data_IF_554726621045
#
_entry.id   IF_554726621045
#
_cell.length_a   1.000
_cell.length_b   1.000
_cell.length_c   1.000
_cell.angle_alpha   90.00
_cell.angle_beta   90.00
_cell.angle_gamma   90.00
#
_symmetry.space_group_name_H-M   'P 1'
#
loop_
_entity.id
_entity.type
_entity.pdbx_description
1 polymer ?
#
# COMPACT_ATOMS: atom_id res chain seq x y z
N UNK A 1 23.78 22.86 -9.99
CA UNK A 1 22.86 22.78 -9.62
C UNK A 1 21.82 21.60 -8.95
N UNK A 2 22.81 20.16 -9.85
CA UNK A 2 22.44 19.42 -8.54
C UNK A 2 22.16 19.73 -7.32
N UNK A 3 23.46 19.95 -6.86
CA UNK A 3 23.20 20.22 -5.01
C UNK A 3 22.55 21.15 -4.88
N UNK A 4 21.65 22.04 -5.45
CA UNK A 4 21.16 23.26 -5.28
C UNK A 4 20.17 22.67 -5.04
N UNK A 5 19.41 21.81 -6.20
CA UNK A 5 18.27 20.71 -6.95
C UNK A 5 17.45 19.89 -5.68
N UNK A 6 18.49 19.10 -4.38
CA UNK A 6 18.58 18.52 -3.61
C UNK A 6 18.44 18.88 -2.29
N UNK A 7 18.63 20.16 -2.19
CA UNK A 7 18.33 20.68 -0.80
C UNK A 7 16.60 21.50 -0.60
N UNK A 8 16.11 20.84 0.51
CA UNK A 8 15.17 20.86 1.46
C UNK A 8 14.56 21.97 1.52
N UNK A 9 15.92 22.31 2.23
CA UNK A 9 15.56 24.37 2.72
C UNK A 9 15.05 25.42 1.87
N UNK A 10 15.37 24.83 0.50
CA UNK A 10 15.60 26.25 -0.61
C UNK A 10 14.14 25.76 -1.18
N UNK A 11 13.66 27.31 -1.03
CA UNK A 11 12.37 26.89 -2.29
C UNK A 11 12.67 27.89 -3.28
N UNK A 12 12.82 27.29 -4.61
CA UNK A 12 13.35 28.12 -5.66
C UNK A 12 11.84 28.51 -6.18
N UNK A 13 12.31 29.82 -6.52
CA UNK A 13 10.98 30.76 -7.86
C UNK A 13 10.67 29.86 -8.97
N UNK A 14 9.25 30.28 -9.46
CA UNK A 14 8.80 29.64 -10.73
C UNK A 14 9.86 29.42 -11.44
N UNK A 15 10.46 30.25 -12.00
CA UNK A 15 11.57 30.66 -12.88
C UNK A 15 12.70 29.51 -12.60
N UNK A 16 12.91 29.44 -11.65
CA UNK A 16 13.97 28.41 -11.21
C UNK A 16 13.71 27.00 -11.46
N UNK A 17 12.41 26.61 -11.01
CA UNK A 17 11.94 25.76 -11.43
C UNK A 17 11.21 25.31 -12.43
N UNK A 18 11.50 26.11 -13.65
CA UNK A 18 11.40 26.03 -15.49
C UNK A 18 12.60 25.70 -15.42
N UNK A 19 13.65 26.39 -15.12
CA UNK A 19 15.05 26.06 -15.62
C UNK A 19 15.74 24.43 -15.10
N UNK A 20 15.06 24.39 -14.04
CA UNK A 20 15.50 23.00 -13.56
C UNK A 20 14.65 22.09 -14.21
N UNK A 21 13.40 22.45 -14.48
CA UNK A 21 12.73 21.00 -15.33
C UNK A 21 13.25 21.09 -17.17
N UNK A 22 13.98 21.98 -17.45
CA UNK A 22 14.38 22.37 -18.51
C UNK A 22 16.28 21.55 -18.61
N UNK A 23 16.80 21.50 -17.48
CA UNK A 23 18.00 20.81 -17.50
C UNK A 23 18.25 19.88 -18.72
N UNK A 24 19.37 19.77 -18.84
CA UNK A 24 20.20 18.41 -19.64
C UNK A 24 20.11 16.89 -19.10
N UNK A 25 20.50 17.51 -17.30
CA UNK A 25 20.55 16.03 -16.59
C UNK A 25 19.56 15.80 -16.04
N UNK A 26 19.10 14.96 -16.44
CA UNK A 26 17.82 13.85 -16.09
C UNK A 26 17.76 14.13 -14.22
N UNK A 27 18.48 13.96 -13.74
CA UNK A 27 18.73 13.60 -12.18
C UNK A 27 18.65 15.08 -11.50
N UNK A 28 18.50 16.39 -12.41
CA UNK A 28 18.08 17.85 -12.05
C UNK A 28 16.96 17.72 -12.27
N UNK A 29 16.49 17.75 -13.34
CA UNK A 29 15.18 17.57 -13.61
C UNK A 29 13.82 16.75 -12.94
N UNK A 30 14.66 15.20 -12.63
CA UNK A 30 13.60 14.64 -11.52
C UNK A 30 13.68 15.14 -10.18
N UNK A 31 14.41 15.78 -9.58
CA UNK A 31 15.03 16.84 -8.03
C UNK A 31 14.38 17.45 -8.23
N UNK A 32 13.85 18.59 -9.42
CA UNK A 32 13.03 19.65 -9.48
C UNK A 32 11.27 18.95 -9.58
N UNK A 33 11.00 17.93 -10.39
CA UNK A 33 10.27 17.42 -10.02
C UNK A 33 9.85 16.90 -8.83
N UNK A 34 10.11 16.52 -7.93
CA UNK A 34 10.16 15.71 -7.32
C UNK A 34 10.18 16.69 -5.77
N UNK A 35 9.33 17.92 -5.99
CA UNK A 35 9.94 19.00 -4.99
C UNK A 35 8.21 19.26 -4.11
N UNK A 36 7.80 18.49 -3.07
CA UNK A 36 6.41 18.43 -2.61
C UNK A 36 5.77 20.12 -2.55
N UNK A 37 6.73 21.19 -2.31
CA UNK A 37 6.26 22.54 -2.53
C UNK A 37 5.93 23.01 -3.12
N UNK A 38 6.03 22.50 -4.56
CA UNK A 38 5.44 23.08 -6.04
C UNK A 38 3.95 22.70 -6.49
N UNK A 39 3.31 23.86 -7.25
CA UNK A 39 1.96 23.40 -8.24
C UNK A 39 2.16 23.47 -9.45
N UNK A 40 2.66 22.13 -9.72
CA UNK A 40 3.30 22.58 -11.38
C UNK A 40 1.73 23.14 -11.66
N UNK A 41 2.46 24.06 -12.92
CA UNK A 41 1.30 24.46 -14.02
C UNK A 41 0.88 23.75 -14.53
N UNK A 42 -0.43 23.22 -15.11
CA UNK A 42 -0.88 22.09 -16.48
C UNK A 42 0.48 22.17 -17.31
N UNK A 43 1.10 22.93 -18.28
CA UNK A 43 2.45 22.90 -18.88
C UNK A 43 3.40 22.08 -18.47
N UNK A 44 3.57 22.59 -17.36
CA UNK A 44 4.98 22.36 -16.04
C UNK A 44 4.73 20.49 -16.45
N UNK A 45 3.48 19.94 -15.71
CA UNK A 45 2.81 18.85 -15.53
C UNK A 45 2.87 17.68 -16.95
N UNK A 46 2.28 18.54 -17.85
CA UNK A 46 2.61 17.94 -19.43
C UNK A 46 4.19 17.68 -19.79
N UNK A 47 5.26 18.47 -19.89
CA UNK A 47 6.15 18.04 -20.07
C UNK A 47 6.91 17.42 -18.87
N UNK A 48 6.55 17.73 -18.04
CA UNK A 48 7.19 16.64 -16.67
C UNK A 48 6.70 14.89 -17.28
N UNK A 49 5.30 14.88 -17.64
CA UNK A 49 5.06 13.46 -18.63
C UNK A 49 5.19 13.05 -19.33
N UNK A 50 5.96 13.77 -20.44
CA UNK A 50 6.15 13.43 -21.43
C UNK A 50 7.70 13.18 -21.81
N UNK A 51 8.84 13.44 -20.45
CA UNK A 51 10.04 13.61 -20.16
C UNK A 51 10.34 12.01 -20.78
N UNK A 52 11.64 12.09 -21.56
CA UNK A 52 12.47 10.66 -21.90
C UNK A 52 12.70 9.83 -20.37
N UNK A 53 12.60 10.64 -19.79
CA UNK A 53 13.55 9.97 -18.46
C UNK A 53 12.10 9.70 -17.16
N UNK A 54 12.23 8.51 -17.23
CA UNK A 54 10.87 7.55 -16.06
C UNK A 54 10.72 8.16 -15.00
N UNK A 55 12.02 8.43 -14.57
CA UNK A 55 11.99 8.88 -13.37
C UNK A 55 11.37 10.45 -13.23
N UNK A 56 11.75 11.03 -13.78
CA UNK A 56 10.73 12.57 -14.00
C UNK A 56 9.34 12.28 -14.60
N UNK A 57 9.11 11.26 -14.98
CA UNK A 57 7.82 11.22 -15.73
C UNK A 57 6.80 10.45 -14.07
N UNK A 58 7.60 9.53 -13.43
CA UNK A 58 7.61 8.98 -11.93
C UNK A 58 7.08 9.99 -10.87
N UNK A 59 8.13 10.96 -10.68
CA UNK A 59 7.61 12.26 -9.91
C UNK A 59 6.63 12.55 -10.27
N UNK A 60 5.97 13.34 -11.49
CA UNK A 60 5.01 13.88 -12.28
C UNK A 60 3.47 13.01 -11.47
N UNK A 61 3.87 12.22 -11.83
CA UNK A 61 2.54 11.21 -11.08
C UNK A 61 2.19 11.36 -9.74
N UNK A 62 3.51 11.33 -8.75
CA UNK A 62 3.28 11.22 -7.39
C UNK A 62 2.62 12.58 -6.09
N UNK A 63 2.74 13.50 -7.35
CA UNK A 63 2.06 14.71 -6.85
C UNK A 63 0.62 15.28 -6.93
N UNK A 64 0.18 14.63 -5.59
CA UNK A 64 -1.90 15.30 -5.57
C UNK A 64 -2.11 16.39 -6.18
N UNK A 65 -0.90 17.61 -5.44
CA UNK A 65 -1.22 19.06 -5.64
C UNK A 65 -1.52 19.84 -7.13
N UNK A 66 -1.20 18.66 -8.11
CA UNK A 66 -2.28 19.17 -9.33
C UNK A 66 -3.63 18.49 -10.07
N UNK A 67 -4.35 18.66 -10.48
CA UNK A 67 -5.48 18.25 -11.11
C UNK A 67 -4.93 18.50 -12.83
N UNK A 68 -4.71 16.70 -13.48
CA UNK A 68 -4.05 16.76 -14.12
C UNK A 68 -5.73 16.91 -15.36
N UNK A 69 -5.30 17.20 -16.66
CA UNK A 69 -6.83 16.89 -18.04
C UNK A 69 -6.81 15.56 -17.92
N UNK A 70 -7.99 15.38 -18.49
CA UNK A 70 -8.43 14.10 -18.92
C UNK A 70 -7.03 13.67 -20.11
N UNK A 71 -6.60 14.44 -20.67
CA UNK A 71 -5.58 14.16 -21.50
C UNK A 71 -4.20 13.92 -20.86
N UNK A 72 -3.62 14.55 -20.12
CA UNK A 72 -2.64 14.24 -19.01
C UNK A 72 -2.97 13.32 -18.48
N UNK A 73 -4.41 12.70 -17.91
CA UNK A 73 -4.38 11.50 -17.64
C UNK A 73 -4.31 10.10 -18.53
N UNK A 74 -4.72 10.84 -19.72
CA UNK A 74 -4.89 9.15 -20.77
C UNK A 74 -3.28 9.23 -21.15
N UNK A 75 -2.20 10.46 -21.12
CA UNK A 75 -0.74 10.29 -21.33
C UNK A 75 -0.42 9.13 -20.46
N UNK A 76 -0.54 9.34 -19.48
CA UNK A 76 -0.44 9.01 -18.32
C UNK A 76 -0.50 6.62 -18.27
N UNK A 77 -1.80 7.14 -18.36
CA UNK A 77 -2.53 6.02 -18.69
C UNK A 77 -1.78 4.87 -19.95
N UNK A 78 -1.55 5.30 -21.01
CA UNK A 78 -0.66 5.07 -22.01
C UNK A 78 0.94 4.80 -22.03
N UNK A 79 1.22 5.47 -20.92
CA UNK A 79 2.63 5.44 -20.74
C UNK A 79 3.68 3.66 -20.75
N UNK A 80 4.65 3.88 -21.98
CA UNK A 80 5.16 2.80 -22.00
C UNK A 80 5.36 1.56 -20.14
N UNK A 81 5.81 2.73 -19.78
CA UNK A 81 6.26 2.16 -17.89
C UNK A 81 4.91 2.04 -17.57
N UNK A 82 5.16 0.48 -17.43
CA UNK A 82 3.58 0.21 -15.90
C UNK A 82 3.47 0.45 -14.88
N UNK A 83 4.91 1.34 -14.04
CA UNK A 83 4.72 1.71 -12.47
C UNK A 83 4.34 2.94 -13.19
N UNK A 84 4.27 3.92 -14.29
CA UNK A 84 3.21 4.97 -13.98
C UNK A 84 2.37 4.71 -14.82
N UNK A 85 1.70 4.16 -15.63
CA UNK A 85 0.35 3.48 -15.57
C UNK A 85 -0.33 3.33 -14.32
N UNK A 86 0.13 2.37 -13.14
CA UNK A 86 0.10 2.22 -11.90
C UNK A 86 -0.45 3.00 -11.14
N UNK A 87 0.96 4.21 -10.85
CA UNK A 87 0.65 5.43 -10.44
C UNK A 87 -0.26 6.44 -10.64
N UNK A 88 -0.69 6.62 -11.87
CA UNK A 88 -1.89 7.73 -12.51
C UNK A 88 -3.20 6.80 -12.08
N UNK A 89 -3.47 5.33 -11.84
CA UNK A 89 -4.36 4.67 -11.50
C UNK A 89 -4.46 5.06 -9.79
N UNK A 90 -3.02 4.87 -8.97
CA UNK A 90 -3.18 5.32 -7.63
C UNK A 90 -3.51 6.47 -7.30
N UNK A 91 -2.97 7.14 -8.23
CA UNK A 91 -3.55 9.08 -7.18
C UNK A 91 -4.73 9.45 -8.05
N UNK A 92 -5.06 9.12 -9.35
CA UNK A 92 -5.91 10.37 -9.69
C UNK A 92 -7.56 8.90 -10.38
N UNK A 93 -7.60 7.75 -9.58
CA UNK A 93 -8.33 6.85 -10.33
C UNK A 93 -9.89 7.36 -10.19
N UNK A 94 -10.24 8.35 -9.20
CA UNK A 94 -11.70 9.11 -8.88
C UNK A 94 -11.83 9.62 -10.29
N UNK A 95 -10.23 10.12 -10.48
CA UNK A 95 -10.59 11.16 -12.22
C UNK A 95 -11.08 10.49 -13.16
N UNK A 96 -10.62 9.25 -13.45
CA UNK A 96 -10.74 8.08 -14.23
C UNK A 96 -12.40 7.87 -15.05
N UNK A 97 -12.14 7.92 -16.81
CA UNK A 97 -13.48 7.93 -16.87
C UNK A 97 -13.75 6.17 -17.15
N UNK A 98 -15.18 5.43 -17.26
CA UNK A 98 -15.47 4.22 -17.48
C UNK A 98 -14.76 3.58 -18.64
N UNK A 99 -14.60 4.45 -19.59
CA UNK A 99 -13.70 3.79 -20.93
C UNK A 99 -12.23 3.58 -20.47
N UNK A 100 -11.30 4.40 -19.74
CA UNK A 100 -10.22 4.61 -19.18
C UNK A 100 -10.18 3.47 -18.56
N UNK A 101 -11.29 3.16 -17.41
CA UNK A 101 -11.02 1.61 -16.32
C UNK A 101 -11.16 1.08 -17.48
N UNK A 102 -12.35 0.46 -18.19
CA UNK A 102 -12.02 -0.26 -18.89
C UNK A 102 -10.99 -1.11 -19.53
N UNK A 103 -10.57 -0.13 -20.45
CA UNK A 103 -9.16 -0.33 -20.76
C UNK A 103 -8.06 -0.59 -19.86
N UNK A 104 -7.91 0.16 -18.78
CA UNK A 104 -6.57 -0.67 -18.06
C UNK A 104 -7.05 -1.41 -17.46
N UNK A 105 -8.29 -1.88 -17.31
CA UNK A 105 -8.75 -3.60 -16.97
C UNK A 105 -8.41 -4.52 -17.64
N UNK A 106 -7.87 -3.93 -18.84
CA UNK A 106 -7.31 -5.05 -19.88
C UNK A 106 -5.78 -4.81 -20.01
N UNK A 107 -5.22 -4.25 -19.34
CA UNK A 107 -3.73 -3.32 -19.52
C UNK A 107 -2.76 -4.91 -19.67
N UNK A 108 -1.88 -4.89 -20.25
CA UNK A 108 -0.99 -6.26 -20.39
C UNK A 108 -0.52 -6.72 -19.15
N UNK A 109 0.03 -5.66 -18.37
CA UNK A 109 0.44 -5.47 -16.98
C UNK A 109 -0.38 -5.84 -16.08
N UNK A 110 -0.31 -7.15 -15.43
CA UNK A 110 -1.14 -7.51 -14.25
C UNK A 110 -0.66 -6.62 -13.09
N UNK A 111 0.19 -5.90 -12.76
CA UNK A 111 -0.03 -4.82 -11.31
C UNK A 111 -0.31 -3.67 -11.89
N UNK A 112 -0.79 -3.66 -13.23
CA UNK A 112 -1.73 -2.13 -13.40
C UNK A 112 -2.85 -2.69 -13.35
N UNK A 113 -3.46 -3.82 -13.87
CA UNK A 113 -4.80 -4.46 -14.00
C UNK A 113 -5.11 -4.63 -12.54
N UNK A 114 -4.20 -5.05 -11.40
CA UNK A 114 -4.53 -5.12 -10.15
C UNK A 114 -4.87 -4.01 -9.40
N UNK A 115 -3.90 -2.57 -9.48
CA UNK A 115 -4.25 -1.23 -9.22
C UNK A 115 -5.64 -0.80 -9.41
N UNK A 116 -6.30 -1.30 -10.75
CA UNK A 116 -7.33 -0.78 -11.29
C UNK A 116 -8.55 -1.29 -10.53
N UNK A 117 -8.40 -2.87 -9.75
CA UNK A 117 -9.50 -3.92 -9.56
C UNK A 117 -9.39 -3.45 -8.01
N UNK A 118 -8.30 -3.14 -7.10
CA UNK A 118 -8.62 -2.43 -6.27
C UNK A 118 -9.06 -1.35 -4.99
N UNK A 119 -8.56 -0.84 -6.15
CA UNK A 119 -8.32 0.94 -6.58
C UNK A 119 -9.77 1.48 -6.11
N UNK A 120 -10.32 1.60 -4.32
CA UNK A 120 -11.72 2.22 -3.66
C UNK A 120 -12.38 3.68 -4.91
N UNK A 121 -11.16 4.22 -5.07
CA UNK A 121 -11.95 5.45 -5.64
C UNK A 121 -12.24 5.06 -7.25
N UNK A 122 -11.84 4.04 -7.52
CA UNK A 122 -13.03 3.55 -8.68
C UNK A 122 -14.19 2.82 -8.68
N UNK A 123 -15.17 3.21 -9.08
CA UNK A 123 -16.36 2.24 -9.11
C UNK A 123 -16.41 1.37 -10.52
N UNK A 124 -16.26 0.00 -9.68
CA UNK A 124 -16.04 -0.93 -11.11
C UNK A 124 -17.80 -1.14 -11.49
N UNK A 125 -18.22 -0.99 -12.87
CA UNK A 125 -19.35 -1.74 -12.79
C UNK A 125 -19.57 -3.44 -12.98
N UNK A 126 -20.81 -3.57 -12.43
CA UNK A 126 -20.96 -4.96 -12.55
C UNK A 126 -20.26 -6.18 -13.69
N UNK A 127 -20.73 -5.56 -15.03
CA UNK A 127 -19.91 -5.97 -15.82
C UNK A 127 -18.25 -6.38 -16.06
N UNK A 128 -17.77 -4.97 -15.36
CA UNK A 128 -15.98 -5.16 -15.11
C UNK A 128 -16.22 -5.98 -14.26
N UNK A 129 -16.30 -5.96 -12.80
CA UNK A 129 -16.53 -7.18 -11.54
C UNK A 129 -16.27 -8.45 -12.17
N UNK A 130 -17.18 -8.89 -12.92
CA UNK A 130 -17.75 -9.94 -13.81
C UNK A 130 -16.72 -10.49 -14.45
N UNK A 131 -15.82 -9.50 -15.59
CA UNK A 131 -14.50 -9.84 -16.68
C UNK A 131 -13.60 -9.77 -15.33
N UNK A 132 -13.29 -9.42 -14.66
CA UNK A 132 -12.30 -9.06 -13.73
C UNK A 132 -12.12 -10.55 -12.93
N UNK A 133 -13.50 -11.22 -12.79
CA UNK A 133 -13.58 -12.30 -11.64
C UNK A 133 -13.11 -13.65 -12.87
N UNK A 134 -12.72 -13.28 -14.42
CA UNK A 134 -12.75 -14.36 -14.79
C UNK A 134 -10.98 -13.55 -15.59
N UNK A 135 -10.36 -12.84 -14.86
CA UNK A 135 -9.13 -12.68 -15.20
C UNK A 135 -8.52 -13.82 -15.38
N UNK A 136 -6.99 -13.94 -16.28
CA UNK A 136 -6.69 -15.11 -16.42
C UNK A 136 -5.33 -15.16 -14.92
N UNK A 137 -5.22 -14.18 -14.60
CA UNK A 137 -4.32 -13.65 -13.36
C UNK A 137 -5.42 -13.74 -11.84
N UNK A 138 -4.79 -14.91 -11.33
CA UNK A 138 -5.49 -15.39 -10.11
C UNK A 138 -5.11 -14.05 -8.58
N UNK A 139 -4.23 -13.16 -9.09
CA UNK A 139 -4.51 -12.26 -8.46
C UNK A 139 -5.17 -10.86 -8.44
N UNK A 140 -5.91 -10.82 -9.26
CA UNK A 140 -6.33 -9.94 -9.53
C UNK A 140 -7.99 -10.68 -9.23
N UNK A 141 -8.76 -11.40 -9.87
CA UNK A 141 -9.58 -12.82 -9.11
C UNK A 141 -10.09 -12.70 -7.99
N UNK A 142 -8.36 -12.77 -6.88
CA UNK A 142 -8.79 -12.96 -5.40
C UNK A 142 -8.83 -11.39 -5.16
N UNK A 143 -8.88 -10.16 -5.54
CA UNK A 143 -8.23 -9.04 -4.92
C UNK A 143 -10.12 -8.34 -5.56
N UNK A 144 -10.47 -8.97 -6.52
CA UNK A 144 -12.01 -8.42 -6.66
C UNK A 144 -12.94 -9.52 -5.89
N UNK A 145 -12.81 -10.61 -5.41
CA UNK A 145 -13.08 -11.67 -4.40
C UNK A 145 -13.15 -10.70 -2.53
N UNK A 146 -12.43 -10.55 -2.86
CA UNK A 146 -11.94 -9.69 -1.58
C UNK A 146 -12.77 -8.58 -1.50
N UNK A 147 -12.20 -7.60 -2.19
CA UNK A 147 -13.34 -6.11 -2.29
C UNK A 147 -14.47 -6.39 -2.22
N UNK A 148 -15.08 -7.24 -3.28
CA UNK A 148 -16.66 -7.19 -3.28
C UNK A 148 -17.61 -7.87 -2.72
N UNK A 149 -16.64 -9.29 -1.79
CA UNK A 149 -17.19 -10.23 -1.22
C UNK A 149 -17.74 -10.94 -2.41
N UNK A 150 -17.43 -11.85 -3.29
CA UNK A 150 -17.62 -12.37 -4.63
C UNK A 150 -18.37 -13.80 -3.98
N UNK A 151 -18.32 -14.11 -3.14
CA UNK A 151 -19.63 -15.59 -2.62
C UNK A 151 -20.82 -14.58 -2.17
N UNK A 152 -21.13 -13.84 -1.55
CA UNK A 152 -22.27 -12.47 -1.70
C UNK A 152 -22.88 -12.36 -2.81
N UNK A 153 -21.91 -11.53 -3.23
CA UNK A 153 -22.31 -11.53 -4.78
C UNK A 153 -22.66 -12.41 -6.41
N UNK A 154 -22.00 -13.02 -5.92
CA UNK A 154 -22.61 -14.42 -6.87
C UNK A 154 -23.88 -15.50 -6.57
N UNK A 155 -23.81 -15.02 -5.40
CA UNK A 155 -24.90 -15.99 -4.84
C UNK A 155 -26.28 -14.67 -4.94
N UNK A 156 -26.01 -13.30 -4.59
CA UNK A 156 -27.00 -12.03 -5.29
C UNK A 156 -27.60 -12.35 -6.53
N UNK A 157 -26.70 -12.46 -7.68
CA UNK A 157 -26.56 -12.58 -8.82
C UNK A 157 -26.38 -13.67 -9.82
N UNK A 158 -27.31 -15.04 -8.87
CA UNK A 158 -26.83 -16.25 -9.64
C UNK A 158 -26.40 -16.03 -10.81
N UNK A 159 -24.59 -15.89 -10.39
CA UNK A 159 -23.20 -16.22 -11.16
C UNK A 159 -23.07 -17.87 -9.88
N UNK A 160 -22.91 -18.80 -11.07
CA UNK A 160 -22.59 -20.25 -11.05
C UNK A 160 -21.11 -20.09 -10.77
N UNK A 161 -20.45 -20.58 -9.99
CA UNK A 161 -18.74 -20.27 -9.69
C UNK A 161 -18.45 -22.08 -10.79
N UNK A 162 -17.60 -21.78 -11.59
CA UNK A 162 -17.29 -23.33 -12.34
C UNK A 162 -16.66 -24.01 -11.45
N UNK A 163 -17.10 -25.55 -11.22
CA UNK A 163 -16.10 -26.89 -10.54
C UNK A 163 -14.76 -26.57 -10.16
N UNK A 164 -13.96 -25.78 -10.94
CA UNK A 164 -12.14 -25.33 -10.59
C UNK A 164 -13.05 -24.23 -9.05
N UNK A 165 -13.96 -23.35 -9.43
CA UNK A 165 -13.82 -22.19 -8.24
C UNK A 165 -14.31 -22.39 -7.42
N UNK A 166 -15.46 -23.35 -7.58
CA UNK A 166 -15.73 -24.15 -6.03
C UNK A 166 -14.93 -25.01 -5.64
N UNK A 167 -14.12 -25.98 -5.96
CA UNK A 167 -13.24 -26.99 -5.88
C UNK A 167 -11.75 -25.73 -4.90
N UNK A 168 -11.26 -24.47 -5.64
CA UNK A 168 -10.44 -23.95 -5.13
C UNK A 168 -10.77 -23.48 -3.42
N UNK A 169 -12.08 -22.68 -4.04
CA UNK A 169 -12.54 -21.92 -2.72
C UNK A 169 -12.37 -22.90 -1.70
N UNK A 170 -13.56 -24.17 -1.82
CA UNK A 170 -13.20 -25.27 -0.94
C UNK A 170 -12.01 -26.04 -0.23
N UNK A 171 -11.07 -25.91 -1.49
CA UNK A 171 -9.64 -26.47 -0.73
C UNK A 171 -9.18 -25.13 0.07
N UNK A 172 -9.38 -23.85 -0.64
CA UNK A 172 -8.99 -23.02 1.03
C UNK A 172 -9.40 -22.62 2.07
N UNK A 173 -10.94 -22.97 1.72
CA UNK A 173 -11.47 -23.19 3.28
C UNK A 173 -11.22 -24.92 3.81
N UNK A 174 -11.03 -25.87 3.39
CA UNK A 174 -10.46 -27.08 3.59
C UNK A 174 -9.05 -26.71 4.38
N UNK A 175 -7.90 -25.68 3.33
CA UNK A 175 -6.74 -25.67 4.23
C UNK A 175 -6.57 -24.88 5.31
N UNK A 176 -7.75 -23.17 5.04
CA UNK A 176 -7.94 -23.06 6.43
C UNK A 176 -8.77 -23.86 7.72
N UNK A 177 -9.47 -24.60 7.48
CA UNK A 177 -10.11 -25.82 8.42
C UNK A 177 -8.78 -26.99 8.78
N UNK A 178 -7.47 -27.09 7.79
CA UNK A 178 -6.62 -27.98 8.11
C UNK A 178 -5.36 -27.41 8.90
N UNK A 179 -5.56 -26.46 8.38
CA UNK A 179 -4.43 -25.66 9.32
C UNK A 179 -4.81 -25.57 10.51
N UNK A 180 -6.03 -26.25 11.55
CA UNK A 180 -6.30 -26.26 12.83
C UNK A 180 -6.05 -27.65 13.37
N UNK A 181 -5.30 -28.19 12.24
CA UNK A 181 -4.82 -30.01 12.96
C UNK A 181 -3.11 -29.65 12.41
N UNK A 182 -2.09 -29.85 13.33
CA UNK A 182 -0.97 -29.90 12.96
C UNK A 182 -0.79 -31.49 12.83
N UNK A 183 -0.58 -31.98 11.80
CA UNK A 183 0.84 -32.57 11.49
C UNK A 183 1.94 -32.43 10.74
N UNK A 184 2.96 -32.04 11.72
CA UNK A 184 4.22 -31.73 10.94
C UNK A 184 4.59 -33.05 9.90
N UNK A 185 5.11 -32.11 9.12
CA UNK A 185 5.87 -32.91 8.35
C UNK A 185 7.54 -31.92 8.02
N UNK A 186 8.69 -32.95 8.27
CA UNK A 186 9.47 -32.20 8.06
C UNK A 186 10.37 -31.71 6.73
N UNK A 187 10.00 -30.45 5.87
CA UNK A 187 10.52 -30.10 5.01
C UNK A 187 11.29 -28.25 5.07
N UNK A 188 12.60 -28.21 5.58
CA UNK A 188 13.53 -27.20 5.85
C UNK A 188 13.12 -26.18 4.60
N UNK A 189 12.64 -24.81 5.43
CA UNK A 189 12.74 -23.24 5.00
C UNK A 189 12.77 -22.28 6.14
N UNK A 190 13.87 -22.18 6.39
CA UNK A 190 13.82 -20.72 8.35
C UNK A 190 12.73 -20.10 8.52
N UNK A 191 11.36 -20.78 8.35
CA UNK A 191 10.85 -19.97 9.41
C UNK A 191 10.94 -19.18 10.49
N UNK A 192 11.62 -18.04 10.76
CA UNK A 192 11.63 -17.55 12.05
C UNK A 192 10.49 -17.06 12.78
N UNK A 193 9.47 -18.15 13.70
CA UNK A 193 8.68 -17.47 14.14
C UNK A 193 8.76 -16.62 15.23
N UNK A 194 7.97 -15.83 15.08
CA UNK A 194 8.00 -14.59 16.16
C UNK A 194 6.95 -15.07 17.41
N UNK A 195 7.41 -15.54 18.33
CA UNK A 195 6.13 -16.09 19.14
C UNK A 195 6.04 -14.67 19.99
N UNK A 196 4.61 -14.04 20.26
CA UNK A 196 4.20 -12.62 20.78
C UNK A 196 3.02 -13.01 21.80
N UNK A 197 2.98 -12.78 23.26
CA UNK A 197 2.13 -13.42 24.20
C UNK A 197 0.85 -12.77 24.29
N UNK A 198 1.24 -11.61 23.91
CA UNK A 198 0.05 -10.17 24.46
C UNK A 198 -1.03 -10.41 22.84
N UNK A 199 -2.35 -10.12 23.22
CA UNK A 199 -3.37 -9.96 22.40
C UNK A 199 -4.17 -8.59 22.79
N UNK A 200 -3.47 -8.01 23.35
CA UNK A 200 -4.19 -6.10 23.78
C UNK A 200 -3.26 -5.18 22.52
N UNK A 201 -4.17 -6.00 21.44
CA UNK A 201 -3.94 -4.76 20.12
C UNK A 201 -3.20 -3.51 20.16
N UNK A 202 -2.28 -2.76 19.87
CA UNK A 202 -2.46 -1.41 19.62
C UNK A 202 -2.15 -1.01 18.11
N UNK A 203 -2.76 -0.09 17.85
CA UNK A 203 -2.91 -0.12 16.29
C UNK A 203 -2.63 1.39 15.87
N UNK A 204 -2.11 1.76 14.61
CA UNK A 204 -2.01 3.51 14.00
C UNK A 204 -2.56 3.24 12.51
N UNK A 205 -3.21 4.36 11.71
CA UNK A 205 -3.77 4.52 10.74
C UNK A 205 -2.74 4.74 9.83
N UNK A 206 -1.48 4.26 9.01
CA UNK A 206 -0.38 5.07 8.57
C UNK A 206 -1.17 5.57 6.81
N UNK A 207 -0.60 6.69 6.29
CA UNK A 207 -0.95 6.86 5.01
C UNK A 207 -1.47 5.36 3.93
N UNK A 208 -2.39 5.83 3.06
CA UNK A 208 -2.97 4.85 1.82
C UNK A 208 -3.53 3.76 3.18
N UNK A 209 -4.55 3.83 4.39
CA UNK A 209 -5.17 3.02 5.20
C UNK A 209 -4.67 1.64 5.35
N UNK A 210 -3.17 1.68 5.69
CA UNK A 210 -2.40 1.08 6.06
C UNK A 210 -2.51 0.88 6.90
N UNK A 211 -2.29 -0.59 8.39
CA UNK A 211 -1.92 -0.69 9.75
C UNK A 211 -1.38 -0.96 10.10
N UNK A 212 -0.53 -0.12 10.87
CA UNK A 212 0.75 -0.74 11.76
C UNK A 212 0.37 -1.03 13.26
N UNK A 213 0.56 -2.58 13.50
CA UNK A 213 0.27 -2.79 14.24
C UNK A 213 1.25 -2.80 15.26
N UNK A 214 0.72 -2.81 17.10
CA UNK A 214 1.87 -3.28 17.98
C UNK A 214 1.20 -3.82 18.80
N UNK A 215 2.02 -4.56 19.59
CA UNK A 215 1.76 -5.86 20.46
C UNK A 215 2.89 -5.32 21.87
N UNK A 216 2.95 -5.55 23.17
CA UNK A 216 3.53 -5.56 24.08
C UNK A 216 3.59 -6.83 25.01
N UNK A 217 5.16 -7.16 25.12
CA UNK A 217 5.14 -8.72 25.91
C UNK A 217 5.82 -8.05 27.06
N UNK A 218 5.89 -8.58 28.25
CA UNK A 218 6.84 -8.16 29.11
C UNK A 218 7.61 -9.30 29.18
N UNK A 219 8.83 -8.66 29.72
CA UNK A 219 10.61 -9.05 29.65
C UNK A 219 10.16 -9.99 31.10
N UNK A 220 11.37 -10.76 31.54
CA UNK A 220 11.42 -11.83 32.64
C UNK A 220 11.61 -10.58 33.77
N UNK A 221 13.05 -9.73 33.02
CA UNK A 221 13.72 -8.83 33.98
C UNK A 221 12.91 -7.26 34.31
N UNK A 222 11.70 -7.24 34.20
CA UNK A 222 10.69 -6.47 34.14
C UNK A 222 10.80 -4.99 33.39
N UNK A 223 11.35 -4.86 32.05
CA UNK A 223 11.47 -4.62 31.02
C UNK A 223 9.68 -5.09 30.40
N UNK A 224 9.83 -4.04 28.88
CA UNK A 224 8.68 -5.32 28.06
C UNK A 224 9.84 -4.81 26.25
N UNK A 225 8.87 -5.52 25.27
CA UNK A 225 9.18 -5.26 24.21
C UNK A 225 7.94 -5.32 23.41
N UNK A 226 7.79 -4.09 22.99
CA UNK A 226 7.07 -3.71 21.69
C UNK A 226 7.41 -4.30 20.45
N UNK A 227 6.48 -5.08 19.67
CA UNK A 227 6.63 -6.00 18.60
C UNK A 227 5.65 -4.79 17.49
N UNK A 228 6.43 -4.75 16.54
CA UNK A 228 5.82 -3.86 15.35
C UNK A 228 5.60 -5.00 13.89
N UNK A 229 4.08 -4.69 13.74
CA UNK A 229 3.89 -5.58 13.13
C UNK A 229 2.72 -5.26 11.88
N UNK A 230 2.57 -5.54 10.55
CA UNK A 230 2.03 -5.43 9.57
C UNK A 230 0.38 -6.21 9.49
N UNK A 231 -0.28 -5.71 8.27
CA UNK A 231 -1.92 -6.62 8.62
C UNK A 231 -1.67 -8.11 7.87
N UNK A 232 -0.47 -8.12 7.59
CA UNK A 232 -0.06 -9.96 7.38
C UNK A 232 0.47 -10.63 8.44
N UNK A 233 0.30 -10.13 9.63
CA UNK A 233 1.39 -10.75 10.44
C UNK A 233 2.81 -10.51 10.61
N UNK A 234 3.55 -10.01 9.85
CA UNK A 234 4.92 -9.90 9.35
C UNK A 234 5.34 -9.02 10.32
N UNK A 235 6.39 -9.09 11.45
CA UNK A 235 7.00 -8.10 12.37
C UNK A 235 8.28 -7.88 11.68
N UNK A 236 7.77 -6.28 11.61
CA UNK A 236 8.95 -5.38 11.04
C UNK A 236 9.63 -4.61 11.80
N UNK A 237 9.56 -4.38 13.28
CA UNK A 237 10.07 -3.86 14.13
C UNK A 237 10.16 -4.06 15.53
N UNK A 238 11.15 -3.68 16.02
CA UNK A 238 10.83 -3.48 18.04
C UNK A 238 11.53 -2.78 18.70
N UNK A 239 11.07 -2.55 19.54
CA UNK A 239 11.80 -1.51 20.34
C UNK A 239 11.34 -2.00 22.12
N UNK A 240 12.41 -1.76 22.96
CA UNK A 240 12.39 -2.09 24.12
C UNK A 240 12.40 -1.01 25.12
N UNK A 241 11.28 -1.30 26.17
CA UNK A 241 11.24 -0.17 27.01
C UNK A 241 11.54 -0.83 28.45
N UNK A 242 11.72 0.25 29.59
CA UNK A 242 12.06 -0.37 30.87
C UNK A 242 10.58 -0.74 31.87
N UNK A 243 9.53 -0.42 31.07
CA UNK A 243 8.29 -0.55 31.87
C UNK A 243 6.98 -0.94 30.29
N UNK A 244 5.87 -1.46 30.42
CA UNK A 244 4.92 -1.35 30.14
C UNK A 244 4.46 -0.22 30.13
N UNK A 245 3.78 0.79 31.58
CA UNK A 245 3.79 1.93 31.21
C UNK A 245 4.30 2.99 30.38
N UNK A 246 5.55 2.87 30.54
CA UNK A 246 6.49 4.09 29.45
C UNK A 246 6.06 3.44 27.95
N UNK A 247 5.68 1.65 27.50
CA UNK A 247 5.90 1.45 26.21
C UNK A 247 4.17 2.10 25.53
N UNK A 248 3.65 1.96 26.87
CA UNK A 248 1.97 2.26 26.05
C UNK A 248 2.41 4.25 26.10
N UNK A 249 2.92 4.73 26.93
CA UNK A 249 2.57 6.37 26.95
C UNK A 249 3.93 6.99 25.45
N UNK A 250 4.29 5.65 24.97
CA UNK A 250 5.49 6.19 24.16
C UNK A 250 4.58 5.90 22.59
N UNK A 251 3.71 5.05 22.63
CA UNK A 251 2.47 4.11 22.01
C UNK A 251 1.72 5.64 21.37
N UNK A 252 1.08 5.78 22.33
CA UNK A 252 -0.21 7.08 22.48
C UNK A 252 1.13 8.31 21.74
N UNK A 253 2.29 8.65 22.43
CA UNK A 253 3.00 9.85 21.95
C UNK A 253 2.94 9.69 20.11
N UNK A 254 3.49 8.60 19.52
CA UNK A 254 3.86 8.13 18.01
C UNK A 254 2.19 7.83 17.64
N UNK A 255 1.21 8.22 18.07
CA UNK A 255 -0.08 7.88 17.20
C UNK A 255 -0.79 6.80 17.46
N UNK A 256 -0.32 5.45 17.87
CA UNK A 256 -1.10 4.66 18.21
C UNK A 256 -2.42 4.50 19.07
N UNK A 257 -2.99 4.01 18.72
CA UNK A 257 -4.37 3.57 19.78
C UNK A 257 -4.36 2.50 20.21
N UNK A 258 -5.14 1.73 21.74
CA UNK A 258 -5.67 0.44 22.15
C UNK A 258 -7.30 0.42 20.96
N UNK A 259 -6.78 -0.68 20.40
CA UNK A 259 -7.56 -1.67 19.57
C UNK A 259 -8.96 -1.59 20.22
N UNK A 260 -8.81 -1.84 21.31
CA UNK A 260 -9.90 -2.23 22.18
C UNK A 260 -10.82 -1.02 22.65
N UNK A 261 -10.43 -0.06 22.71
CA UNK A 261 -10.79 1.19 22.86
C UNK A 261 -11.87 1.93 21.87
N UNK A 262 -11.49 2.24 20.73
CA UNK A 262 -12.02 2.23 19.23
C UNK A 262 -12.85 1.62 18.59
N UNK A 263 -14.93 1.78 19.01
CA UNK A 263 -15.54 1.17 18.68
C UNK A 263 -15.22 1.19 17.35
N UNK A 264 -15.18 2.52 16.33
CA UNK A 264 -15.21 2.39 14.93
C UNK A 264 -13.98 1.53 14.18
N UNK A 265 -13.14 1.99 14.97
CA UNK A 265 -12.18 0.77 14.42
C UNK A 265 -12.33 -0.94 14.06
N UNK A 266 -13.09 -1.03 15.42
CA UNK A 266 -13.45 -2.58 15.37
C UNK A 266 -14.38 -2.97 14.26
N UNK A 267 -15.40 -1.90 14.20
CA UNK A 267 -16.18 -2.04 12.99
C UNK A 267 -15.96 -2.45 11.26
N UNK A 268 -14.60 -1.75 11.04
CA UNK A 268 -13.93 -2.23 9.90
C UNK A 268 -12.82 -2.45 9.67
N UNK A 269 -11.58 -2.99 10.72
CA UNK A 269 -10.31 -2.70 10.98
C UNK A 269 -10.06 -4.69 11.69
N UNK A 270 -9.76 -5.69 10.59
CA UNK A 270 -9.55 -6.90 10.77
C UNK A 270 -8.02 -6.54 11.86
N UNK A 271 -8.27 -7.76 12.99
CA UNK A 271 -6.81 -7.85 13.61
C UNK A 271 -5.98 -9.12 12.88
N UNK A 272 -4.87 -9.06 12.86
CA UNK A 272 -3.90 -9.69 12.12
C UNK A 272 -3.77 -11.15 13.32
N UNK A 273 -3.82 -12.29 12.68
CA UNK A 273 -3.84 -13.46 13.88
C UNK A 273 -2.49 -14.47 13.20
N UNK A 274 -1.88 -14.91 14.24
CA UNK A 274 -0.74 -15.59 14.74
C UNK A 274 -0.68 -16.41 13.81
N UNK A 275 0.34 -17.51 12.81
CA UNK A 275 1.38 -16.93 13.57
C UNK A 275 2.01 -15.38 12.91
N UNK A 276 2.99 -15.12 13.91
CA UNK A 276 3.72 -13.78 13.58
C UNK A 276 5.03 -14.04 12.79
N UNK A 277 5.76 -13.89 12.08
CA UNK A 277 6.94 -14.19 11.51
C UNK A 277 7.54 -12.93 10.89
N UNK A 278 8.98 -12.93 11.21
CA UNK A 278 9.65 -11.94 10.54
C UNK A 278 9.79 -11.86 8.74
N UNK A 279 9.52 -10.21 9.19
CA UNK A 279 9.22 -9.90 7.47
C UNK A 279 10.20 -8.06 7.64
N UNK A 280 11.19 -8.39 6.69
CA UNK A 280 11.66 -7.13 5.70
C UNK A 280 10.97 -5.66 4.78
N UNK A 281 10.52 -4.83 6.19
CA UNK A 281 10.03 -3.78 5.66
C UNK A 281 11.16 -3.08 4.29
N UNK A 282 10.29 -2.86 3.50
CA UNK A 282 11.20 -2.02 2.10
C UNK A 282 11.76 -0.91 2.67
N UNK A 283 11.47 -0.41 3.44
CA UNK A 283 12.05 0.68 3.97
C UNK A 283 13.13 1.01 5.31
N UNK A 284 13.24 -0.70 5.60
CA UNK A 284 14.15 -1.21 6.92
C UNK A 284 13.32 -0.86 8.72
N UNK A 285 14.43 -0.73 9.61
CA UNK A 285 13.70 -0.75 10.38
C UNK A 285 13.10 1.47 10.80
N UNK A 286 11.84 0.84 10.74
CA UNK A 286 10.61 2.19 10.78
C UNK A 286 10.75 2.89 11.83
N UNK A 287 10.48 2.39 12.62
CA UNK A 287 10.15 2.94 14.50
C UNK A 287 11.90 2.79 14.87
N UNK A 288 12.69 1.87 15.41
CA UNK A 288 13.75 1.67 16.48
C UNK A 288 14.99 2.41 15.20
N UNK A 289 15.06 3.06 14.18
CA UNK A 289 15.57 4.07 13.69
C UNK A 289 15.20 5.12 14.22
N UNK A 290 14.57 5.86 15.00
CA UNK A 290 14.55 7.36 15.61
C UNK A 290 13.73 8.04 13.99
N UNK A 291 13.52 7.63 13.08
CA UNK A 291 12.80 8.48 12.06
C UNK A 291 11.65 8.79 12.00
N UNK A 292 10.93 7.75 12.65
CA UNK A 292 9.37 7.85 12.31
C UNK A 292 8.65 7.74 14.20
N UNK A 293 10.00 8.03 15.18
CA UNK A 293 9.21 7.95 16.57
C UNK A 293 10.29 8.67 17.35
N UNK A 294 9.33 9.70 17.60
CA UNK A 294 9.90 10.20 18.77
C UNK A 294 10.40 9.88 20.27
N UNK A 295 11.48 9.91 20.66
CA UNK A 295 11.98 9.36 21.73
C UNK A 295 11.48 10.62 22.93
N UNK A 296 11.76 9.32 24.33
CA UNK A 296 11.71 10.27 25.44
C UNK A 296 12.61 11.44 25.72
#
# INVERSE_FOLDING_TARGET
>A
MQQFAESLDYKPTPEQIERGMLDEDSRVRAAFASRAHHLFTPEQLERALTDENVAVRKYATLFKNCKPTPFQLERGLTDESPVIRSNIVQHFGDLLTPEQIKRGLKDDDVDVRHCFAINEDIDLSPDQIKSCSKDENIRIQLAIASRYNLNAYAKRHGITPTRAQRERVLMNEAEATRSKTVEVFPGSCNNSHVEISSRDYWFKIVEFLQQNWALIDSSSDGGCTVFFFGDTSGVFDRLTFPTVAKAEKALHRNGFARFADDKKAKEFIAIPQPPFKESTHPNGQIYSSGRYWVGD
#
